data_IF_731284583178
#
_entry.id   IF_731284583178
#
_cell.length_a   1.000
_cell.length_b   1.000
_cell.length_c   1.000
_cell.angle_alpha   90.00
_cell.angle_beta   90.00
_cell.angle_gamma   90.00
#
_symmetry.space_group_name_H-M   'P 1'
#
loop_
_entity.id
_entity.type
_entity.pdbx_description
1 polymer ?
#
# COMPACT_ATOMS: atom_id res chain seq x y z
N UNK A 1 4.32 -14.57 -1.82
CA UNK A 1 3.49 -15.57 -1.28
C UNK A 1 1.63 -15.08 -1.83
N UNK A 2 1.31 -16.06 -2.64
CA UNK A 2 -0.34 -16.13 -2.91
C UNK A 2 -1.34 -15.76 -2.11
N UNK A 3 -1.48 -14.55 -2.16
CA UNK A 3 -3.02 -14.30 -1.30
C UNK A 3 -4.20 -14.67 -1.85
N UNK A 4 -4.62 -15.58 -1.03
CA UNK A 4 -6.62 -15.68 -1.42
C UNK A 4 -7.45 -14.31 -1.56
N UNK A 5 -8.00 -14.20 -2.61
CA UNK A 5 -9.07 -13.16 -2.50
C UNK A 5 -10.32 -13.54 -3.04
N UNK A 6 -11.41 -12.80 -2.36
CA UNK A 6 -12.97 -13.86 -2.53
C UNK A 6 -13.51 -12.07 -2.58
N UNK A 7 -14.51 -11.98 -3.66
CA UNK A 7 -15.19 -10.56 -3.99
C UNK A 7 -16.00 -11.03 -4.38
N UNK A 8 -16.93 -9.96 -3.38
CA UNK A 8 -18.66 -10.25 -3.55
C UNK A 8 -18.87 -9.28 -4.73
N UNK A 9 -20.43 -9.23 -5.63
CA UNK A 9 -20.80 -8.94 -6.31
C UNK A 9 -22.84 -9.17 -6.41
N UNK A 10 -22.88 -8.35 -7.30
CA UNK A 10 -24.40 -8.23 -7.52
C UNK A 10 -24.93 -8.89 -8.82
N UNK A 11 -25.69 -10.00 -8.78
CA UNK A 11 -26.48 -10.22 -10.07
C UNK A 11 -27.61 -8.74 -10.69
N UNK A 12 -27.95 -9.17 -11.50
CA UNK A 12 -28.99 -8.10 -12.72
C UNK A 12 -29.88 -7.59 -11.33
N UNK A 13 -30.07 -8.47 -11.03
CA UNK A 13 -31.48 -8.63 -10.26
C UNK A 13 -31.27 -8.04 -8.80
N UNK A 14 -29.96 -7.59 -8.43
CA UNK A 14 -29.21 -7.04 -6.89
C UNK A 14 -29.29 -8.36 -6.18
N UNK A 15 -29.35 -9.78 -6.43
CA UNK A 15 -28.82 -10.06 -5.64
C UNK A 15 -27.50 -10.47 -5.40
N UNK A 16 -27.17 -10.52 -4.20
CA UNK A 16 -25.60 -10.94 -3.28
C UNK A 16 -25.08 -12.20 -4.00
N UNK A 17 -23.65 -12.15 -4.47
CA UNK A 17 -23.24 -13.50 -5.03
C UNK A 17 -21.94 -13.18 -4.70
N UNK A 18 -21.01 -14.28 -4.48
CA UNK A 18 -19.45 -14.47 -4.94
C UNK A 18 -19.03 -14.27 -6.14
N UNK A 19 -18.64 -13.32 -6.81
CA UNK A 19 -18.33 -12.49 -8.29
C UNK A 19 -17.28 -13.44 -8.61
N UNK A 20 -15.78 -13.56 -7.57
CA UNK A 20 -14.97 -14.32 -7.45
C UNK A 20 -14.25 -14.80 -6.37
N UNK A 21 -13.35 -15.77 -6.65
CA UNK A 21 -12.76 -16.31 -5.31
C UNK A 21 -11.51 -17.28 -6.01
N UNK A 22 -10.00 -16.78 -5.82
CA UNK A 22 -9.02 -17.06 -6.42
C UNK A 22 -7.83 -16.37 -5.70
N UNK A 23 -6.71 -17.33 -5.94
CA UNK A 23 -5.35 -16.50 -5.35
C UNK A 23 -5.08 -14.88 -6.52
N UNK A 24 -4.33 -14.08 -5.67
CA UNK A 24 -3.75 -13.10 -6.35
C UNK A 24 -2.14 -13.46 -5.97
N UNK A 25 -1.56 -13.09 -7.46
CA UNK A 25 -0.25 -13.38 -7.20
C UNK A 25 0.18 -11.55 -7.00
N UNK A 26 2.02 -12.38 -6.62
CA UNK A 26 2.45 -10.80 -5.73
C UNK A 26 3.67 -10.44 -6.77
N UNK A 27 3.84 -8.95 -6.76
CA UNK A 27 4.76 -8.86 -8.02
C UNK A 27 6.34 -8.42 -7.56
N UNK A 28 7.17 -9.04 -7.78
CA UNK A 28 8.33 -8.93 -7.01
C UNK A 28 8.68 -7.62 -7.07
N UNK A 29 10.08 -6.98 -5.89
CA UNK A 29 10.17 -5.52 -6.03
C UNK A 29 12.07 -5.91 -5.66
N UNK A 30 12.83 -5.47 -6.10
CA UNK A 30 13.93 -5.94 -5.73
C UNK A 30 14.33 -7.25 -6.39
N UNK A 31 16.11 -8.17 -5.85
CA UNK A 31 15.89 -9.30 -6.03
C UNK A 31 16.03 -9.77 -4.41
N UNK A 32 16.15 -9.39 -3.59
CA UNK A 32 15.83 -9.43 -2.03
C UNK A 32 14.60 -10.25 -1.82
N UNK A 33 13.21 -10.50 -2.51
CA UNK A 33 12.26 -10.98 -1.83
C UNK A 33 10.94 -9.82 -1.32
N UNK A 34 11.41 -8.65 -1.18
CA UNK A 34 10.22 -7.67 -1.36
C UNK A 34 9.31 -7.68 -2.17
N UNK A 35 7.80 -7.71 -1.80
CA UNK A 35 6.92 -8.01 -2.78
C UNK A 35 5.78 -7.24 -2.81
N UNK A 36 4.59 -7.06 -3.50
CA UNK A 36 3.48 -6.13 -3.48
C UNK A 36 2.31 -6.82 -3.83
N UNK A 37 0.89 -7.57 -3.34
CA UNK A 37 -0.01 -8.06 -4.01
C UNK A 37 -0.74 -7.11 -3.69
N UNK A 38 -1.34 -6.98 -5.00
CA UNK A 38 -2.80 -5.75 -5.20
C UNK A 38 -4.12 -6.34 -5.04
N UNK A 39 -4.25 -6.66 -3.58
CA UNK A 39 -5.64 -7.24 -3.58
C UNK A 39 -7.01 -6.36 -4.04
N UNK A 40 -7.18 -5.89 -4.25
CA UNK A 40 -8.01 -4.27 -4.84
C UNK A 40 -7.59 -3.13 -4.90
N UNK A 41 -8.58 -1.96 -5.75
CA UNK A 41 -8.43 -0.54 -6.34
C UNK A 41 -9.19 -0.34 -7.08
N UNK A 42 -9.73 0.86 -6.88
CA UNK A 42 -10.45 2.12 -7.88
C UNK A 42 -9.73 3.73 -7.76
N UNK A 43 -10.09 3.69 -8.54
CA UNK A 43 -9.99 5.54 -9.16
C UNK A 43 -11.01 6.06 -8.84
N UNK A 44 -11.81 5.58 -9.01
CA UNK A 44 -13.50 6.07 -8.28
C UNK A 44 -14.32 5.84 -7.32
N UNK A 45 -15.05 6.81 -6.64
CA UNK A 45 -15.95 6.75 -6.14
C UNK A 45 -16.76 5.54 -5.80
N UNK A 46 -17.14 4.14 -5.04
CA UNK A 46 -17.58 3.10 -5.62
C UNK A 46 -18.84 3.03 -5.22
N UNK A 47 -20.10 2.40 -6.42
CA UNK A 47 -21.39 3.13 -6.67
C UNK A 47 -21.98 1.01 -6.38
N UNK A 48 -23.09 1.52 -6.11
CA UNK A 48 -23.57 -0.31 -5.94
C UNK A 48 -25.03 -0.28 -6.11
N UNK A 49 -25.41 -1.32 -6.45
CA UNK A 49 -25.31 -2.66 -7.07
C UNK A 49 -24.03 -2.12 -7.92
N UNK A 50 -22.85 -3.42 -7.39
CA UNK A 50 -22.21 -3.56 -8.60
C UNK A 50 -21.84 -5.01 -8.89
N UNK A 51 -21.23 -5.53 -10.29
CA UNK A 51 -21.06 -6.95 -10.39
C UNK A 51 -19.69 -7.75 -10.15
N UNK A 52 -18.92 -6.86 -9.41
CA UNK A 52 -18.05 -7.09 -8.39
C UNK A 52 -16.32 -7.52 -9.74
N UNK A 53 -16.57 -7.16 -10.24
CA UNK A 53 -15.92 -6.95 -11.71
C UNK A 53 -14.29 -5.59 -11.10
N UNK A 54 -12.99 -5.84 -11.17
CA UNK A 54 -11.94 -5.40 -10.82
C UNK A 54 -12.49 -4.20 -11.54
N UNK A 55 -12.08 -2.87 -11.05
CA UNK A 55 -12.31 -1.15 -11.44
C UNK A 55 -10.75 -1.33 -12.33
N UNK A 56 -10.55 -0.28 -13.02
CA UNK A 56 -9.78 0.10 -13.87
C UNK A 56 -8.43 0.81 -12.50
N UNK A 57 -7.07 1.08 -12.46
CA UNK A 57 -6.25 1.51 -11.72
C UNK A 57 -5.79 2.44 -12.73
N UNK A 58 -5.57 3.52 -12.47
CA UNK A 58 -4.47 4.67 -13.38
C UNK A 58 -3.18 4.82 -12.44
N UNK A 59 -2.82 4.30 -11.53
CA UNK A 59 -1.90 4.97 -10.65
C UNK A 59 -1.66 4.08 -9.39
N UNK A 60 -0.40 4.41 -8.93
CA UNK A 60 0.64 3.31 -8.07
C UNK A 60 -0.51 3.38 -6.73
N UNK A 61 -1.05 4.95 -6.35
CA UNK A 61 -1.65 5.46 -5.40
C UNK A 61 -3.32 5.99 -5.84
N UNK A 62 -4.44 5.76 -5.49
CA UNK A 62 -5.82 6.23 -6.01
C UNK A 62 -5.87 7.74 -5.69
N UNK A 63 -6.49 7.78 -6.83
CA UNK A 63 -6.46 9.68 -6.75
C UNK A 63 -7.70 9.71 -5.56
N UNK A 64 -8.30 11.50 -5.04
CA UNK A 64 -8.68 11.68 -4.43
C UNK A 64 -10.48 10.71 -5.11
N UNK A 65 -10.87 10.27 -3.79
CA UNK A 65 -12.45 9.77 -3.81
C UNK A 65 -11.93 8.06 -4.15
N UNK A 66 -10.90 7.72 -4.68
CA UNK A 66 -10.22 6.16 -4.65
C UNK A 66 -10.01 5.78 -3.53
N UNK A 67 -9.49 4.60 -3.75
CA UNK A 67 -8.87 3.19 -2.65
C UNK A 67 -8.12 2.07 -3.42
N UNK A 68 -7.40 1.38 -2.46
CA UNK A 68 -6.62 0.72 -2.54
C UNK A 68 -6.34 -0.26 -1.54
N UNK A 69 -6.21 -1.67 -1.94
CA UNK A 69 -6.04 -2.73 -1.06
C UNK A 69 -5.07 -3.24 -1.02
N UNK A 70 -3.54 -3.69 -0.96
CA UNK A 70 -2.41 -4.26 -0.93
C UNK A 70 -1.77 -5.08 0.15
N UNK A 71 -1.00 -5.76 0.01
CA UNK A 71 -0.56 -6.46 0.95
C UNK A 71 1.14 -6.22 0.54
N UNK A 72 2.24 -5.97 1.16
CA UNK A 72 3.65 -5.13 1.02
C UNK A 72 4.30 -6.19 2.06
N UNK A 73 5.43 -6.86 1.52
CA UNK A 73 6.14 -7.90 1.80
C UNK A 73 7.57 -7.38 1.96
N UNK A 74 8.64 -7.09 2.73
CA UNK A 74 9.34 -6.28 3.06
C UNK A 74 10.04 -7.32 3.70
N UNK A 75 11.30 -7.52 3.15
CA UNK A 75 12.47 -8.34 3.02
C UNK A 75 13.25 -7.47 3.86
N UNK A 76 13.99 -8.11 4.98
CA UNK A 76 15.21 -7.53 5.75
C UNK A 76 15.97 -6.17 4.80
N UNK A 77 16.26 -5.51 5.78
CA UNK A 77 16.86 -4.21 4.81
C UNK A 77 18.20 -4.34 4.50
N UNK A 78 17.54 -3.73 3.39
CA UNK A 78 19.19 -3.77 2.12
C UNK A 78 18.65 -2.84 1.23
N UNK A 79 19.40 -2.18 0.38
CA UNK A 79 19.72 -1.07 -0.61
C UNK A 79 18.39 -1.34 -1.35
N UNK A 80 18.14 -2.03 -2.23
CA UNK A 80 17.59 -2.53 -3.49
C UNK A 80 16.42 -1.93 -2.74
N UNK A 81 14.98 -2.42 -1.76
CA UNK A 81 13.75 -1.64 -1.69
C UNK A 81 14.10 -0.33 -1.48
N UNK A 82 14.57 0.28 -1.13
CA UNK A 82 15.38 1.48 -1.08
C UNK A 82 15.08 2.57 -2.45
N UNK A 83 15.82 1.85 -3.23
CA UNK A 83 15.96 2.16 -4.55
C UNK A 83 14.78 1.66 -5.44
N UNK A 84 14.01 0.97 -5.15
CA UNK A 84 12.63 0.76 -5.74
C UNK A 84 11.65 1.94 -5.46
N UNK A 85 11.87 2.69 -3.84
CA UNK A 85 11.07 3.30 -3.45
C UNK A 85 11.49 4.37 -4.42
N UNK A 86 12.48 4.88 -4.46
CA UNK A 86 13.29 5.97 -5.53
C UNK A 86 12.57 6.14 -6.76
N UNK A 87 12.81 4.94 -7.37
CA UNK A 87 12.79 4.93 -9.07
C UNK A 87 11.52 4.56 -9.11
N UNK A 88 10.66 3.69 -8.63
CA UNK A 88 9.21 3.28 -8.94
C UNK A 88 8.26 3.61 -8.28
N UNK A 89 8.38 4.60 -7.28
CA UNK A 89 6.92 5.77 -6.70
C UNK A 89 7.19 7.17 -6.82
N UNK A 90 7.97 7.67 -7.86
CA UNK A 90 8.20 8.94 -8.42
C UNK A 90 7.24 8.84 -9.29
N UNK A 91 6.54 9.81 -8.68
CA UNK A 91 6.66 11.80 -7.93
C UNK A 91 6.75 11.94 -6.22
N UNK A 92 6.11 10.11 -6.00
CA UNK A 92 6.54 10.41 -4.45
C UNK A 92 7.87 10.42 -3.85
N UNK A 93 8.66 10.02 -4.02
CA UNK A 93 9.74 9.36 -3.22
C UNK A 93 10.47 10.67 -2.98
N UNK A 94 11.40 10.80 -2.30
CA UNK A 94 12.21 12.18 -1.35
C UNK A 94 13.37 11.80 -2.71
N UNK A 95 14.01 12.35 -3.61
CA UNK A 95 14.75 12.42 -4.37
C UNK A 95 16.42 12.52 -3.29
N UNK A 96 16.25 12.85 -2.58
CA UNK A 96 17.42 13.13 -1.31
C UNK A 96 17.34 12.62 -0.28
N UNK A 97 16.66 11.41 0.01
CA UNK A 97 16.34 10.61 1.36
C UNK A 97 16.06 9.41 0.55
N UNK A 98 16.55 8.11 0.54
CA UNK A 98 16.59 7.31 -0.04
C UNK A 98 15.59 5.98 0.63
N UNK A 99 14.24 5.81 0.31
CA UNK A 99 13.16 5.21 0.97
C UNK A 99 12.09 6.10 1.31
N UNK A 100 12.75 7.21 1.93
CA UNK A 100 11.28 8.66 2.43
C UNK A 100 10.19 8.81 0.76
N UNK A 101 9.52 8.78 1.34
CA UNK A 101 8.21 8.69 0.51
C UNK A 101 6.85 9.32 1.12
N UNK A 102 6.18 10.15 0.48
CA UNK A 102 4.50 11.04 0.40
C UNK A 102 4.02 10.14 -0.76
N UNK A 103 2.69 9.98 0.23
CA UNK A 103 1.77 9.98 -0.68
C UNK A 103 0.16 10.79 -0.19
N UNK A 104 -0.71 11.15 -1.11
CA UNK A 104 -1.84 11.92 -1.15
C UNK A 104 -3.04 10.91 -0.88
N UNK A 105 -2.59 10.17 0.14
CA UNK A 105 -3.18 9.41 0.57
C UNK A 105 -3.34 9.05 2.14
N UNK A 106 -4.72 8.50 3.22
CA UNK A 106 -5.44 8.25 4.23
C UNK A 106 -4.71 6.89 4.48
N UNK A 107 -3.85 6.39 4.68
CA UNK A 107 -3.59 5.01 5.16
C UNK A 107 -4.12 4.02 6.01
N UNK A 108 -4.38 3.24 6.17
CA UNK A 108 -4.82 2.06 7.45
C UNK A 108 -3.54 0.79 7.01
N UNK A 109 -2.44 0.55 8.00
CA UNK A 109 -1.44 0.01 7.43
C UNK A 109 -1.21 -0.96 8.80
N UNK A 110 -1.71 -2.34 8.97
CA UNK A 110 -1.89 -3.48 9.50
C UNK A 110 -0.98 -4.67 9.31
N UNK A 111 -0.03 -4.51 10.65
CA UNK A 111 1.47 -5.41 10.70
C UNK A 111 0.73 -6.80 10.87
N UNK A 112 0.61 -7.92 9.90
CA UNK A 112 0.01 -8.83 9.76
C UNK A 112 1.23 -9.85 10.33
N UNK A 113 2.23 -9.37 9.80
CA UNK A 113 3.40 -10.48 10.07
C UNK A 113 5.08 -10.57 10.66
N UNK A 114 5.78 -10.97 11.32
CA UNK A 114 7.20 -9.65 11.61
C UNK A 114 6.84 -8.46 12.29
N UNK A 115 8.08 -7.82 12.09
CA UNK A 115 8.38 -6.73 13.04
C UNK A 115 8.73 -5.25 12.08
N UNK A 116 7.94 -4.21 12.32
CA UNK A 116 8.78 -3.34 11.07
C UNK A 116 8.80 -2.09 11.60
N UNK A 117 9.78 -1.38 11.65
CA UNK A 117 10.18 0.19 12.06
C UNK A 117 9.10 1.50 10.95
N UNK A 118 8.81 1.94 11.15
CA UNK A 118 8.11 3.44 10.62
C UNK A 118 8.46 4.92 10.90
N UNK A 119 9.41 4.81 9.99
CA UNK A 119 10.40 6.40 10.59
C UNK A 119 9.83 7.75 9.84
N UNK A 120 9.49 8.45 10.49
CA UNK A 120 9.08 9.65 10.09
C UNK A 120 10.45 10.99 9.65
N UNK A 121 9.80 11.76 9.84
CA UNK A 121 11.04 13.14 9.44
C UNK A 121 11.88 13.20 11.29
N UNK A 122 12.64 14.00 10.86
CA UNK A 122 13.87 14.34 11.91
C UNK A 122 14.58 12.59 12.72
N UNK A 123 14.60 11.87 12.22
CA UNK A 123 14.56 10.32 12.44
C UNK A 123 13.35 9.55 13.91
N UNK A 124 12.40 9.91 13.87
CA UNK A 124 11.77 9.74 14.90
C UNK A 124 11.19 8.53 14.10
N UNK A 125 11.00 7.31 15.03
CA UNK A 125 10.95 5.85 14.76
C UNK A 125 9.95 5.32 15.73
N UNK A 126 8.71 4.54 15.21
CA UNK A 126 8.45 3.47 16.10
C UNK A 126 8.37 2.10 15.57
N UNK A 127 8.24 1.46 16.37
CA UNK A 127 8.80 -0.47 16.01
C UNK A 127 6.95 -0.67 16.35
N UNK A 128 6.76 -1.69 15.38
CA UNK A 128 5.34 -2.21 15.03
C UNK A 128 5.76 -3.57 15.15
N UNK A 129 4.37 -4.36 15.69
CA UNK A 129 4.59 -6.16 15.45
C UNK A 129 3.77 -5.99 15.15
N UNK A 130 2.56 -7.09 14.64
CA UNK A 130 1.37 -7.96 14.53
C UNK A 130 0.24 -7.77 15.15
N UNK A 131 -0.40 -7.48 14.48
CA UNK A 131 -1.71 -6.64 15.13
C UNK A 131 -1.73 -4.92 15.43
N UNK A 132 -0.47 -4.36 15.13
CA UNK A 132 -0.50 -2.95 15.43
C UNK A 132 -0.91 -2.48 13.97
N UNK A 133 -1.66 -1.44 14.06
CA UNK A 133 -2.12 -0.43 13.25
C UNK A 133 -1.62 1.26 13.09
N UNK A 134 -1.30 1.48 12.23
CA UNK A 134 -0.97 2.63 11.58
C UNK A 134 -2.14 3.66 11.05
N UNK A 135 -2.14 4.37 11.06
CA UNK A 135 -3.25 5.58 10.83
C UNK A 135 -1.65 6.89 9.68
N UNK A 136 -1.80 6.36 8.69
CA UNK A 136 -0.68 7.49 8.14
C UNK A 136 -1.90 8.30 6.91
N UNK A 137 -1.21 9.74 7.89
CA UNK A 137 -1.75 10.81 7.33
C UNK A 137 -1.02 11.90 6.16
N UNK A 138 -0.76 11.10 5.09
CA UNK A 138 -0.07 11.54 3.58
C UNK A 138 1.63 12.58 4.38
N UNK A 139 1.66 12.09 5.70
CA UNK A 139 2.82 12.06 6.51
C UNK A 139 4.09 11.58 5.32
N UNK A 140 5.23 12.23 5.13
CA UNK A 140 6.86 11.75 4.77
C UNK A 140 7.35 10.62 5.70
N UNK A 141 7.54 9.64 5.16
CA UNK A 141 7.85 8.60 5.90
C UNK A 141 8.50 7.15 4.84
N UNK A 142 9.18 6.37 6.09
CA UNK A 142 9.80 5.21 5.56
C UNK A 142 9.58 4.11 6.25
N UNK A 143 9.15 2.99 5.80
CA UNK A 143 9.26 1.59 6.52
C UNK A 143 10.37 0.93 6.39
N UNK A 144 10.80 0.11 7.58
CA UNK A 144 11.77 -0.34 8.08
C UNK A 144 11.64 -2.01 8.03
N UNK A 145 12.44 -2.87 7.33
CA UNK A 145 12.30 -4.51 8.19
C UNK A 145 14.01 -4.83 8.66
N UNK A 146 14.06 -4.02 9.97
CA UNK A 146 15.30 -4.69 10.50
C UNK A 146 15.46 -6.11 11.51
N UNK A 147 14.19 -6.61 11.24
CA UNK A 147 14.40 -8.24 11.36
C UNK A 147 15.27 -9.04 10.57
N UNK A 148 14.82 -10.72 10.66
CA UNK A 148 16.21 -11.53 9.64
C UNK A 148 15.03 -12.69 8.69
N UNK A 149 13.51 -11.59 8.81
CA UNK A 149 12.55 -12.64 8.11
C UNK A 149 11.92 -11.92 7.37
N UNK A 150 10.90 -11.93 6.76
CA UNK A 150 10.39 -11.21 5.61
C UNK A 150 9.11 -10.79 6.48
N UNK A 151 8.76 -9.20 6.58
CA UNK A 151 7.35 -8.99 7.42
C UNK A 151 6.41 -8.61 6.42
N UNK A 152 5.52 -8.75 6.91
CA UNK A 152 4.18 -8.14 6.29
C UNK A 152 3.24 -7.23 6.57
N UNK A 153 2.69 -6.27 5.78
CA UNK A 153 1.61 -5.08 6.23
C UNK A 153 0.55 -4.98 5.00
N UNK A 154 -0.90 -5.19 5.92
CA UNK A 154 -1.78 -5.30 4.73
C UNK A 154 -1.87 -2.96 4.99
N UNK A 155 -2.14 -2.82 3.72
CA UNK A 155 -2.09 -1.51 3.32
C UNK A 155 -3.49 -1.60 2.85
N UNK A 156 -4.29 -0.34 3.10
CA UNK A 156 -5.53 0.36 3.11
C UNK A 156 -5.39 1.56 2.70
N UNK A 157 -5.16 2.13 1.29
CA UNK A 157 -5.09 3.31 0.83
C UNK A 157 -6.00 4.06 0.59
N UNK A 158 -6.45 5.31 0.83
CA UNK A 158 -7.66 6.31 0.79
C UNK A 158 -7.06 7.55 -0.13
N UNK A 159 -7.42 7.90 -1.59
CA UNK A 159 -7.00 9.10 -2.27
C UNK A 159 -7.36 10.46 -1.56
N UNK A 160 -6.94 11.37 -1.25
CA UNK A 160 -6.61 12.11 -0.49
C UNK A 160 -6.45 13.78 -1.52
N UNK A 161 -6.65 14.60 -0.89
CA UNK A 161 -5.98 16.17 -1.52
C UNK A 161 -4.51 16.40 -0.53
N UNK A 162 -3.34 16.80 -1.25
CA UNK A 162 -2.60 16.94 -0.41
C UNK A 162 -2.07 18.38 -0.90
N UNK A 163 -2.14 19.37 0.15
CA UNK A 163 -1.18 20.91 -0.21
C UNK A 163 0.16 20.91 -0.01
N UNK A 164 0.92 19.60 -0.15
CA UNK A 164 2.27 20.05 0.01
C UNK A 164 3.16 18.95 -1.15
N UNK A 165 3.32 19.45 -2.11
CA UNK A 165 4.48 19.10 -3.42
C UNK A 165 6.10 18.85 -3.32
N UNK A 166 6.40 18.06 -3.58
CA UNK A 166 7.95 17.89 -3.90
C UNK A 166 8.18 17.99 -1.98
N UNK A 167 7.75 18.35 -0.60
CA UNK A 167 8.29 18.46 0.10
C UNK A 167 7.87 19.74 1.04
N UNK A 168 7.50 20.80 0.08
CA UNK A 168 7.31 22.39 0.19
C UNK A 168 5.60 22.42 0.11
N UNK A 169 4.98 23.10 0.74
CA UNK A 169 3.53 23.41 1.06
C UNK A 169 3.60 24.22 0.10
N UNK A 170 2.06 24.38 -0.99
CA UNK A 170 2.17 24.90 -2.09
C UNK A 170 1.40 26.02 -1.91
#
# INVERSE_FOLDING_TARGET
>A
MAVRRVVTGHTPDGEAVIASDSEVASILIGDRGSSTTLLWGRDDPGRFPDDGSQPSISAAFPPPGGCMAAVMELAPEGDDFHEFVRDGLAPWADPDDAGMHRTATLDYDVVLEGVVGLELDDGVEVTLGPGDVVVQSGTRHRWHNRGDSIARVLAVTVGAFHDIEGGRPV
#
